data_IF_563343306571
#
_entry.id   IF_563343306571
#
_cell.length_a   1.000
_cell.length_b   1.000
_cell.length_c   1.000
_cell.angle_alpha   90.00
_cell.angle_beta   90.00
_cell.angle_gamma   90.00
#
_symmetry.space_group_name_H-M   'P 1'
#
loop_
_entity.id
_entity.type
_entity.pdbx_description
1 polymer ?
#
# COMPACT_ATOMS: atom_id res chain seq x y z
N UNK A 1 21.14 10.61 -7.87
CA UNK A 1 21.89 10.13 -6.66
C UNK A 1 20.58 9.36 -6.35
N UNK A 2 21.22 7.82 -6.89
CA UNK A 2 20.26 6.92 -6.59
C UNK A 2 19.84 6.61 -5.26
N UNK A 3 18.36 6.40 -4.41
CA UNK A 3 18.65 5.79 -3.33
C UNK A 3 18.78 4.44 -3.02
N UNK A 4 19.76 3.82 -2.68
CA UNK A 4 19.71 2.65 -2.83
C UNK A 4 18.69 0.99 -1.56
N UNK A 5 17.52 2.36 -1.42
CA UNK A 5 17.12 1.17 -0.16
C UNK A 5 15.91 0.14 -1.06
N UNK A 6 15.66 0.57 -2.22
CA UNK A 6 14.48 0.01 -2.99
C UNK A 6 15.24 -1.44 -3.61
N UNK A 7 16.02 -1.76 -3.94
CA UNK A 7 16.92 -2.99 -4.28
C UNK A 7 16.60 -4.08 -3.22
N UNK A 8 16.84 -3.82 -1.87
CA UNK A 8 16.35 -4.63 -1.32
C UNK A 8 15.68 -5.89 -0.94
N UNK A 9 14.62 -5.10 -1.37
CA UNK A 9 13.38 -6.25 -1.66
C UNK A 9 12.95 -7.12 -2.72
N UNK A 10 13.82 -6.63 -3.78
CA UNK A 10 14.04 -7.01 -5.07
C UNK A 10 15.01 -8.43 -4.96
N UNK A 11 15.71 -8.00 -3.75
CA UNK A 11 16.83 -9.31 -3.70
C UNK A 11 15.82 -10.59 -2.81
N UNK A 12 15.40 -9.88 -1.84
CA UNK A 12 14.64 -10.72 -0.94
C UNK A 12 13.81 -12.02 -2.00
N UNK A 13 13.21 -11.63 -2.76
CA UNK A 13 12.33 -12.32 -3.40
C UNK A 13 12.99 -13.37 -4.66
N UNK A 14 14.19 -12.56 -5.07
CA UNK A 14 14.92 -13.80 -6.25
C UNK A 14 15.43 -14.48 -5.60
N UNK A 15 15.74 -14.59 -4.30
CA UNK A 15 16.88 -15.41 -3.44
C UNK A 15 15.66 -16.81 -3.26
N UNK A 16 14.74 -16.84 -2.92
CA UNK A 16 14.10 -18.02 -2.45
C UNK A 16 12.98 -18.24 -4.06
N UNK A 17 12.88 -17.53 -5.01
CA UNK A 17 12.83 -18.11 -6.32
C UNK A 17 13.66 -19.19 -7.29
N UNK A 18 15.06 -18.53 -7.07
CA UNK A 18 16.02 -19.39 -7.36
C UNK A 18 16.17 -20.46 -6.98
N UNK A 19 15.91 -21.06 -5.66
CA UNK A 19 16.63 -21.83 -4.34
C UNK A 19 14.90 -22.52 -4.99
N UNK A 20 14.07 -22.15 -5.31
CA UNK A 20 12.93 -23.27 -5.53
C UNK A 20 12.97 -23.81 -7.03
N UNK A 21 13.15 -23.42 -7.90
CA UNK A 21 14.06 -23.77 -9.32
C UNK A 21 14.89 -24.76 -9.36
N UNK A 22 15.94 -23.96 -8.24
CA UNK A 22 17.11 -25.24 -8.28
C UNK A 22 16.64 -26.83 -7.52
N UNK A 23 15.84 -26.39 -6.59
CA UNK A 23 15.54 -27.36 -5.90
C UNK A 23 14.26 -28.57 -6.74
N UNK A 24 13.40 -27.88 -7.74
CA UNK A 24 13.28 -28.94 -8.55
C UNK A 24 13.36 -29.04 -9.68
N UNK A 25 14.59 -28.95 -10.31
CA UNK A 25 15.75 -29.46 -10.95
C UNK A 25 16.47 -30.61 -10.66
N UNK A 26 16.88 -30.40 -9.11
CA UNK A 26 18.23 -31.12 -8.49
C UNK A 26 16.94 -32.48 -8.12
N UNK A 27 15.62 -32.40 -8.11
CA UNK A 27 14.95 -33.82 -7.55
C UNK A 27 14.79 -33.82 -6.09
N UNK A 28 14.96 -32.77 -5.37
CA UNK A 28 15.40 -32.87 -4.47
C UNK A 28 15.84 -31.68 -3.39
N UNK A 29 15.80 -31.19 -1.45
CA UNK A 29 15.84 -30.41 -1.10
C UNK A 29 17.59 -30.56 -0.45
N UNK A 30 17.86 -31.82 -0.33
CA UNK A 30 19.34 -32.23 0.05
C UNK A 30 20.40 -31.97 -0.97
N UNK A 31 20.13 -31.89 -2.08
CA UNK A 31 21.08 -32.26 -3.27
C UNK A 31 20.90 -30.67 -3.67
N UNK A 32 19.88 -30.24 -3.52
CA UNK A 32 20.06 -28.30 -3.63
C UNK A 32 20.81 -27.47 -2.85
N UNK A 33 20.84 -28.21 -1.23
CA UNK A 33 21.82 -27.35 -0.45
C UNK A 33 23.20 -27.54 -0.38
N UNK A 34 23.52 -28.83 -1.08
CA UNK A 34 25.14 -28.86 -1.29
C UNK A 34 25.59 -28.68 -2.25
N UNK A 35 24.89 -28.13 -3.52
CA UNK A 35 25.30 -27.60 -4.75
C UNK A 35 24.82 -25.81 -4.06
N UNK A 36 24.08 -25.37 -3.62
CA UNK A 36 23.83 -24.27 -3.38
C UNK A 36 25.26 -23.98 -2.31
N UNK A 37 25.69 -24.88 -1.22
CA UNK A 37 26.81 -24.18 -0.28
C UNK A 37 28.42 -24.38 -1.39
N UNK A 38 28.11 -25.29 -2.07
CA UNK A 38 29.40 -25.59 -3.07
C UNK A 38 29.60 -24.62 -3.83
N UNK A 39 28.37 -24.11 -4.61
CA UNK A 39 28.16 -22.72 -5.61
C UNK A 39 29.04 -21.67 -4.61
N UNK A 40 28.12 -21.47 -3.81
CA UNK A 40 28.65 -20.26 -2.78
C UNK A 40 29.80 -19.92 -2.28
N UNK A 41 30.69 -21.23 -1.56
CA UNK A 41 32.26 -21.35 -1.59
C UNK A 41 32.71 -20.92 -2.76
N UNK A 42 32.27 -21.53 -4.04
CA UNK A 42 32.65 -21.52 -5.07
C UNK A 42 32.89 -19.81 -5.80
N UNK A 43 31.52 -18.80 -5.29
CA UNK A 43 31.16 -17.78 -5.72
C UNK A 43 31.67 -16.33 -5.13
N UNK A 44 32.27 -16.77 -3.37
CA UNK A 44 32.87 -15.88 -2.83
C UNK A 44 34.11 -15.50 -3.32
N UNK A 45 34.62 -15.32 -4.99
CA UNK A 45 35.62 -15.08 -5.24
C UNK A 45 34.65 -14.65 -6.42
N UNK A 46 34.96 -14.82 -7.76
CA UNK A 46 35.08 -14.54 -9.23
C UNK A 46 33.43 -15.06 -9.28
N UNK A 47 32.49 -15.99 -9.35
CA UNK A 47 31.19 -15.81 -8.72
C UNK A 47 30.24 -15.22 -8.73
N UNK A 48 30.49 -13.96 -7.80
CA UNK A 48 29.99 -12.75 -7.43
C UNK A 48 29.24 -11.89 -8.79
N UNK A 49 30.53 -11.91 -9.44
CA UNK A 49 30.68 -10.69 -10.38
C UNK A 49 29.62 -11.17 -11.97
N UNK A 50 29.56 -12.70 -11.92
CA UNK A 50 28.85 -13.38 -12.95
C UNK A 50 27.43 -13.21 -12.58
N UNK A 51 26.90 -13.69 -11.13
CA UNK A 51 25.78 -13.90 -10.63
C UNK A 51 24.91 -12.36 -10.28
N UNK A 52 25.73 -11.27 -9.97
CA UNK A 52 25.13 -9.81 -9.96
C UNK A 52 24.44 -9.79 -11.20
N UNK A 53 24.71 -9.77 -12.94
CA UNK A 53 23.93 -9.54 -13.87
C UNK A 53 22.98 -10.89 -13.85
N UNK A 54 23.67 -11.89 -13.56
CA UNK A 54 22.48 -13.09 -13.81
C UNK A 54 21.13 -12.36 -13.13
N UNK A 55 21.38 -12.51 -11.61
CA UNK A 55 20.28 -12.07 -11.14
C UNK A 55 19.56 -10.64 -11.33
N UNK A 56 19.85 -9.76 -11.68
CA UNK A 56 19.69 -8.64 -12.67
C UNK A 56 18.53 -9.32 -14.05
N UNK A 57 19.42 -9.71 -14.67
CA UNK A 57 18.45 -10.44 -16.12
C UNK A 57 17.19 -11.18 -15.68
N UNK A 58 17.26 -11.57 -14.21
CA UNK A 58 16.81 -12.67 -14.03
C UNK A 58 15.53 -12.03 -13.40
N UNK A 59 15.68 -11.27 -12.55
CA UNK A 59 14.63 -10.03 -11.90
C UNK A 59 14.19 -9.03 -13.08
N UNK A 60 14.72 -8.98 -13.84
CA UNK A 60 13.96 -7.87 -15.22
C UNK A 60 13.12 -9.07 -15.74
N UNK A 61 13.50 -10.44 -16.38
CA UNK A 61 12.70 -11.74 -17.00
C UNK A 61 11.48 -11.67 -16.28
N UNK A 62 11.63 -12.00 -14.88
CA UNK A 62 10.70 -12.44 -13.78
C UNK A 62 9.53 -10.97 -13.87
N UNK A 63 10.05 -10.09 -14.18
CA UNK A 63 8.93 -8.63 -13.82
C UNK A 63 8.22 -8.34 -15.19
N UNK A 64 8.62 -8.87 -16.37
CA UNK A 64 8.64 -9.04 -17.79
C UNK A 64 7.15 -10.02 -17.71
N UNK A 65 7.43 -11.45 -17.46
CA UNK A 65 6.67 -12.62 -16.97
C UNK A 65 5.52 -11.98 -16.17
N UNK A 66 5.72 -11.41 -14.89
CA UNK A 66 4.64 -11.17 -14.46
C UNK A 66 3.93 -10.03 -14.70
N UNK A 67 4.02 -9.10 -15.65
CA UNK A 67 3.51 -8.18 -16.36
C UNK A 67 2.45 -8.62 -17.48
N UNK A 68 3.22 -9.66 -18.16
CA UNK A 68 2.61 -10.37 -19.53
C UNK A 68 1.11 -11.46 -18.60
N UNK A 69 1.85 -11.68 -17.60
CA UNK A 69 1.11 -12.69 -16.48
C UNK A 69 -0.48 -11.82 -16.08
N UNK A 70 -0.38 -10.68 -16.02
CA UNK A 70 -0.89 -9.32 -14.98
C UNK A 70 -1.94 -8.86 -16.31
N UNK A 71 -1.38 -9.10 -17.37
CA UNK A 71 -2.39 -8.69 -18.46
C UNK A 71 -2.93 -9.74 -19.17
N UNK A 72 -2.34 -10.62 -18.94
CA UNK A 72 -3.34 -12.19 -19.57
C UNK A 72 -4.40 -12.49 -18.44
N UNK A 73 -3.86 -12.34 -17.07
CA UNK A 73 -5.25 -13.01 -16.18
C UNK A 73 -6.17 -11.96 -15.93
N UNK A 74 -6.25 -10.98 -16.07
CA UNK A 74 -7.34 -9.91 -16.16
C UNK A 74 -7.43 -9.47 -15.04
N UNK A 75 -6.60 -9.00 -13.69
CA UNK A 75 -6.95 -8.42 -12.87
C UNK A 75 -7.12 -7.16 -12.66
N UNK A 76 -6.80 -6.73 -14.14
CA UNK A 76 -7.84 -5.30 -14.48
C UNK A 76 -9.40 -5.65 -14.68
N UNK A 77 -9.97 -6.57 -14.18
CA UNK A 77 -11.20 -7.04 -13.95
C UNK A 77 -11.76 -6.72 -12.94
N UNK A 78 -11.00 -6.44 -11.76
CA UNK A 78 -11.08 -6.39 -10.23
C UNK A 78 -11.16 -4.88 -10.30
N UNK A 79 -9.80 -4.48 -10.15
CA UNK A 79 -10.03 -3.15 -10.60
C UNK A 79 -11.05 -2.26 -11.14
N UNK A 80 -11.52 -2.70 -12.69
CA UNK A 80 -12.64 -2.36 -13.27
C UNK A 80 -14.02 -2.24 -12.84
N UNK A 81 -14.05 -3.49 -11.43
CA UNK A 81 -15.36 -3.99 -11.16
C UNK A 81 -15.44 -2.99 -10.14
N UNK A 82 -14.21 -2.50 -9.32
CA UNK A 82 -14.68 -1.55 -8.19
C UNK A 82 -14.77 0.33 -8.58
N UNK A 83 -14.04 0.38 -9.86
CA UNK A 83 -14.17 1.90 -10.37
C UNK A 83 -15.61 1.64 -11.03
N UNK A 84 -16.34 0.93 -11.02
CA UNK A 84 -17.25 0.66 -11.61
C UNK A 84 -18.81 0.62 -10.54
N UNK A 85 -18.57 0.18 -9.65
CA UNK A 85 -19.02 0.34 -8.07
C UNK A 85 -19.09 1.47 -7.61
N UNK A 86 -18.18 2.32 -7.53
CA UNK A 86 -17.76 3.57 -7.17
C UNK A 86 -18.38 4.41 -7.85
N UNK A 87 -18.35 4.52 -9.36
CA UNK A 87 -19.22 5.54 -9.98
C UNK A 87 -20.85 4.84 -9.64
N UNK A 88 -21.15 4.54 -9.76
CA UNK A 88 -22.99 3.64 -9.31
C UNK A 88 -23.17 4.72 -7.97
N UNK A 89 -22.17 4.39 -7.01
CA UNK A 89 -22.53 4.93 -5.97
C UNK A 89 -22.57 6.40 -6.15
N UNK A 90 -21.71 7.28 -6.68
CA UNK A 90 -21.52 8.91 -6.85
C UNK A 90 -22.65 9.27 -7.96
N UNK A 91 -23.46 8.60 -8.90
CA UNK A 91 -24.22 8.77 -9.58
C UNK A 91 -26.05 8.64 -8.49
N UNK A 92 -25.60 7.70 -7.98
CA UNK A 92 -26.98 7.44 -7.08
C UNK A 92 -27.29 8.71 -5.99
N UNK A 93 -25.58 9.20 -5.51
CA UNK A 93 -25.78 10.17 -4.43
C UNK A 93 -26.51 11.40 -5.52
N UNK A 94 -25.50 12.04 -6.34
CA UNK A 94 -26.58 13.13 -7.29
C UNK A 94 -27.66 12.81 -7.40
N UNK A 95 -28.25 11.62 -7.95
CA UNK A 95 -29.85 11.38 -7.58
C UNK A 95 -30.99 11.59 -6.77
N UNK A 96 -30.10 11.09 -4.89
CA UNK A 96 -30.54 11.68 -4.46
C UNK A 96 -30.65 13.05 -3.41
N UNK A 97 -29.58 13.78 -4.26
CA UNK A 97 -29.35 15.28 -3.80
C UNK A 97 -30.29 16.13 -5.09
N UNK A 98 -30.64 15.66 -6.39
CA UNK A 98 -31.73 16.33 -6.63
C UNK A 98 -33.09 15.94 -6.85
N UNK A 99 -33.13 14.74 -5.60
CA UNK A 99 -34.65 14.46 -4.86
C UNK A 99 -35.08 15.29 -3.88
N UNK A 100 -33.55 15.52 -2.90
CA UNK A 100 -34.03 16.71 -1.80
C UNK A 100 -34.11 17.90 -1.90
N UNK A 101 -34.11 18.18 -3.05
CA UNK A 101 -34.76 19.83 -3.40
C UNK A 101 -36.13 19.90 -3.04
N UNK A 102 -36.96 19.81 -2.63
CA UNK A 102 -38.19 20.27 -2.26
C UNK A 102 -37.80 21.53 -1.03
N UNK A 103 -38.22 22.35 -0.76
CA UNK A 103 -38.18 23.71 0.23
C UNK A 103 -38.69 23.55 1.60
N UNK A 104 -38.29 22.71 2.24
CA UNK A 104 -38.67 22.65 3.55
C UNK A 104 -37.23 22.91 4.49
N UNK A 105 -37.48 24.44 4.99
CA UNK A 105 -36.32 24.43 6.27
C UNK A 105 -34.61 24.63 6.11
N UNK A 106 -34.10 25.91 5.58
CA UNK A 106 -32.74 25.85 5.96
C UNK A 106 -32.42 25.84 7.33
N UNK A 107 -32.62 24.87 7.94
CA UNK A 107 -31.88 24.70 9.16
C UNK A 107 -30.57 24.62 9.19
N UNK A 108 -30.23 25.77 9.49
CA UNK A 108 -28.77 26.26 10.45
C UNK A 108 -28.07 25.38 11.07
N UNK A 109 -26.76 24.44 10.15
CA UNK A 109 -26.70 23.41 11.45
C UNK A 109 -25.88 24.16 12.31
N UNK A 110 -26.52 24.32 13.48
CA UNK A 110 -25.91 24.41 14.57
C UNK A 110 -24.59 23.59 15.32
N UNK A 111 -23.58 24.03 15.01
CA UNK A 111 -22.30 23.64 14.86
C UNK A 111 -22.91 23.15 16.56
N UNK A 112 -22.94 21.55 16.25
CA UNK A 112 -23.48 20.56 17.52
C UNK A 112 -22.15 20.31 18.24
N UNK A 113 -21.74 21.20 19.50
CA UNK A 113 -20.73 21.14 20.24
C UNK A 113 -20.00 19.54 20.95
N UNK A 114 -21.25 18.37 20.69
CA UNK A 114 -20.89 17.59 21.00
C UNK A 114 -20.59 16.62 20.13
N UNK A 115 -19.50 16.05 20.03
CA UNK A 115 -18.78 14.48 19.15
C UNK A 115 -19.34 13.93 19.41
N UNK A 116 -19.92 13.20 18.71
CA UNK A 116 -20.19 11.94 19.40
C UNK A 116 -18.63 10.59 19.99
N UNK A 117 -19.35 9.66 20.64
CA UNK A 117 -17.92 8.62 20.67
C UNK A 117 -17.73 7.76 19.82
N UNK A 118 -18.06 7.71 18.48
CA UNK A 118 -18.17 7.22 17.42
C UNK A 118 -16.98 7.96 16.56
N UNK A 119 -17.62 9.54 16.17
CA UNK A 119 -16.65 9.80 15.58
C UNK A 119 -15.47 10.27 16.42
N UNK A 120 -15.15 10.61 17.60
CA UNK A 120 -13.86 10.80 18.35
C UNK A 120 -12.98 9.06 17.67
N UNK A 121 -13.28 8.24 17.66
CA UNK A 121 -12.85 6.86 17.54
C UNK A 121 -12.18 6.99 16.20
N UNK A 122 -13.22 7.64 14.70
CA UNK A 122 -12.84 7.52 13.78
C UNK A 122 -11.80 8.64 13.38
N UNK A 123 -11.90 9.74 14.15
CA UNK A 123 -10.77 10.73 14.31
C UNK A 123 -9.29 10.93 14.49
N UNK A 124 -9.47 9.40 15.51
CA UNK A 124 -7.91 9.02 15.96
C UNK A 124 -7.55 8.22 15.35
N UNK A 125 -8.01 7.18 14.48
CA UNK A 125 -7.57 6.14 13.48
C UNK A 125 -7.25 6.84 12.46
N UNK A 126 -7.95 7.96 11.96
CA UNK A 126 -7.89 8.59 10.92
C UNK A 126 -6.29 9.75 10.94
N UNK A 127 -5.82 9.84 12.04
CA UNK A 127 -4.97 10.36 12.16
C UNK A 127 -3.70 9.73 12.13
N UNK A 128 -4.03 8.52 13.35
CA UNK A 128 -2.79 7.68 13.08
C UNK A 128 -2.50 6.93 11.91
N UNK A 129 -3.35 7.05 10.89
CA UNK A 129 -3.15 6.51 9.38
C UNK A 129 -2.26 7.63 8.66
N UNK A 130 -2.74 8.69 9.23
CA UNK A 130 -2.17 9.95 8.74
C UNK A 130 -0.34 10.56 8.79
N UNK A 131 -0.35 10.18 10.18
CA UNK A 131 1.03 9.71 10.63
C UNK A 131 1.80 8.82 10.33
N UNK A 132 1.29 7.81 10.00
CA UNK A 132 1.77 6.87 9.43
C UNK A 132 2.30 6.57 7.94
N UNK A 133 1.52 7.70 7.06
CA UNK A 133 1.79 7.92 6.12
C UNK A 133 2.18 8.86 5.70
N UNK A 134 3.31 9.33 6.88
CA UNK A 134 4.13 10.75 6.98
C UNK A 134 3.47 12.07 6.56
N UNK A 135 2.21 12.19 6.93
CA UNK A 135 1.49 13.41 6.61
C UNK A 135 1.77 14.57 7.81
N UNK A 136 2.48 15.72 7.59
CA UNK A 136 2.70 16.74 8.66
C UNK A 136 1.62 17.25 9.54
N UNK A 137 1.84 17.82 10.65
CA UNK A 137 0.73 18.05 11.72
C UNK A 137 -0.06 18.98 10.90
N UNK A 138 0.56 20.03 10.32
CA UNK A 138 -0.27 21.10 9.59
C UNK A 138 -0.94 20.92 8.19
N UNK A 139 -0.80 19.87 7.63
CA UNK A 139 -1.46 18.95 6.59
C UNK A 139 -3.08 18.48 6.65
N UNK A 140 -2.70 18.01 8.22
CA UNK A 140 -3.47 17.41 8.49
C UNK A 140 -4.62 18.16 9.38
N UNK A 141 -3.95 19.29 10.38
CA UNK A 141 -5.29 20.03 10.67
C UNK A 141 -5.93 20.70 9.82
N UNK A 142 -5.45 21.25 8.63
CA UNK A 142 -5.87 21.69 7.74
C UNK A 142 -7.19 21.13 7.22
N UNK A 143 -6.93 20.06 6.61
CA UNK A 143 -7.81 18.95 6.10
C UNK A 143 -9.29 18.84 6.41
N UNK A 144 -8.74 18.63 8.20
CA UNK A 144 -10.04 18.31 9.23
C UNK A 144 -10.25 19.51 9.81
N UNK A 145 -9.87 20.83 9.51
CA UNK A 145 -10.28 22.13 9.95
C UNK A 145 -11.44 22.31 8.45
N UNK A 146 -10.93 22.04 7.16
CA UNK A 146 -11.82 21.78 6.47
C UNK A 146 -13.18 21.18 6.17
N UNK A 147 -13.30 20.08 7.15
CA UNK A 147 -13.84 19.24 7.47
C UNK A 147 -15.09 19.95 8.41
N UNK A 148 -14.56 20.85 9.31
CA UNK A 148 -15.18 21.67 10.32
C UNK A 148 -15.21 21.17 11.47
N UNK A 149 -13.93 20.42 11.72
CA UNK A 149 -13.63 19.50 12.78
C UNK A 149 -12.82 20.86 13.82
N UNK A 150 -12.89 20.76 15.04
CA UNK A 150 -12.16 21.84 15.96
C UNK A 150 -10.84 21.90 15.67
N UNK A 151 -10.10 23.07 16.03
CA UNK A 151 -8.76 22.53 16.34
C UNK A 151 -8.10 21.86 17.61
N UNK A 152 -8.77 22.35 18.34
CA UNK A 152 -8.63 21.82 19.81
C UNK A 152 -9.14 20.17 19.66
N UNK A 153 -10.11 19.64 19.45
CA UNK A 153 -9.92 18.11 18.72
C UNK A 153 -9.08 17.57 18.33
N UNK A 154 -8.62 18.17 17.12
CA UNK A 154 -7.62 17.82 16.02
C UNK A 154 -6.25 17.48 16.89
N UNK A 155 -6.07 18.61 17.68
CA UNK A 155 -4.38 19.02 18.72
C UNK A 155 -4.66 17.49 19.65
N UNK A 156 -6.08 17.53 20.53
CA UNK A 156 -6.18 16.42 21.48
C UNK A 156 -5.80 14.97 20.93
N UNK A 157 -6.76 14.76 19.66
CA UNK A 157 -6.31 13.30 19.30
C UNK A 157 -4.92 13.46 18.84
N UNK A 158 -4.07 13.82 17.51
CA UNK A 158 -2.53 14.34 17.73
C UNK A 158 -1.99 13.80 18.59
N UNK A 159 -1.88 14.33 19.66
CA UNK A 159 -0.96 14.09 21.24
C UNK A 159 -1.42 12.62 21.73
N UNK A 160 -2.55 11.88 21.53
CA UNK A 160 -2.86 10.58 21.72
C UNK A 160 -2.10 9.34 20.39
N UNK A 161 -2.57 9.77 19.80
CA UNK A 161 -2.04 9.52 18.59
C UNK A 161 -0.03 9.20 18.49
N UNK A 162 0.52 10.20 18.70
CA UNK A 162 1.50 10.39 19.06
C UNK A 162 2.64 10.01 20.16
N UNK A 163 2.02 9.56 21.51
CA UNK A 163 2.23 9.09 22.16
C UNK A 163 2.41 7.68 22.94
N UNK A 164 2.42 6.80 21.38
CA UNK A 164 2.15 5.62 21.52
C UNK A 164 2.54 4.77 20.33
#
# INVERSE_FOLDING_TARGET
MSTPIRSFKSFAVGFPLVFLCLAAFTGGLSNAFWLLAASVVCTAGIGLIIWIPLSLVTGWAALTLAKEIANTTGISSRDGAVRNAAERTEASIRQQAMQSSSPHGVVARTVSQNTTPQERIALDEYIRRAVRLGHTYERILTTLTEQGWKEAEIHQAFQVATNH
#
